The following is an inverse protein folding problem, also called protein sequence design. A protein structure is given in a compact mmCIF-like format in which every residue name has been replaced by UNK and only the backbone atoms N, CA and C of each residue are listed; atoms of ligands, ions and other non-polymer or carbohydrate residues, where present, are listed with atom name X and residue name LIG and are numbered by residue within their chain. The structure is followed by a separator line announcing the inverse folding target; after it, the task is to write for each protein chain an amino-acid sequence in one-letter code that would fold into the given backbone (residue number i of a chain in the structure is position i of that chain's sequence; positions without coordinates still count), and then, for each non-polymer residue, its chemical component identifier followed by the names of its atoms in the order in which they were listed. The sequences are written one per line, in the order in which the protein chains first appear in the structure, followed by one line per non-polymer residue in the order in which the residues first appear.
data_IF_517831397263
#
_entry.id   IF_517831397263
#
_cell.length_a   1.000
_cell.length_b   1.000
_cell.length_c   1.000
_cell.angle_alpha   90.00
_cell.angle_beta   90.00
_cell.angle_gamma   90.00
#
_symmetry.space_group_name_H-M   'P 1'
#
loop_
_entity.id
_entity.type
_entity.pdbx_description
1 polymer ?
#
# COMPACT_ATOMS: atom_id res chain seq x y z
N UNK A 1 31.39 -10.36 -28.76
CA UNK A 1 30.07 -9.70 -27.96
C UNK A 1 31.05 -8.65 -26.93
N UNK A 2 30.73 -7.25 -27.12
CA UNK A 2 30.75 -6.27 -26.75
C UNK A 2 30.61 -6.37 -25.14
N UNK A 3 30.92 -6.55 -24.29
CA UNK A 3 30.67 -6.13 -22.48
C UNK A 3 30.03 -4.89 -22.59
N UNK A 4 28.85 -4.71 -22.42
CA UNK A 4 28.11 -3.48 -22.15
C UNK A 4 28.50 -2.90 -21.10
N UNK A 5 29.68 -2.25 -20.89
CA UNK A 5 29.83 -1.45 -19.54
C UNK A 5 28.67 -0.75 -18.94
N UNK A 6 28.33 -1.01 -17.35
CA UNK A 6 27.32 -0.84 -16.59
C UNK A 6 27.56 0.84 -16.68
N UNK A 7 26.98 1.78 -17.41
CA UNK A 7 27.71 3.52 -16.98
C UNK A 7 26.84 4.11 -15.38
N UNK A 8 25.39 3.26 -15.32
CA UNK A 8 24.82 3.60 -14.28
C UNK A 8 25.62 3.63 -12.50
N UNK A 9 24.63 4.59 -11.97
CA UNK A 9 25.40 4.09 -10.11
C UNK A 9 24.93 2.97 -9.71
N UNK A 10 25.89 2.07 -8.96
CA UNK A 10 25.88 1.25 -7.68
C UNK A 10 24.38 1.81 -6.82
N UNK A 11 23.01 1.52 -6.28
CA UNK A 11 22.44 2.01 -4.90
C UNK A 11 23.21 1.77 -3.74
N UNK A 12 23.55 0.65 -3.43
CA UNK A 12 24.48 -0.22 -2.41
C UNK A 12 25.42 0.70 -2.28
N UNK A 13 26.41 1.03 -3.15
CA UNK A 13 27.83 1.34 -2.86
C UNK A 13 27.62 3.01 -3.38
N UNK A 14 26.87 3.73 -4.18
CA UNK A 14 27.05 5.10 -4.96
C UNK A 14 28.02 4.95 -6.04
N UNK A 15 28.84 3.85 -6.50
CA UNK A 15 29.56 3.88 -7.52
C UNK A 15 29.35 3.81 -8.52
N UNK A 16 29.82 4.55 -9.75
CA UNK A 16 29.77 3.68 -11.11
C UNK A 16 30.41 2.59 -11.57
N UNK A 17 29.86 2.03 -12.84
CA UNK A 17 30.52 1.20 -13.37
C UNK A 17 29.95 -0.60 -13.02
N UNK A 18 28.51 -1.06 -12.10
CA UNK A 18 28.20 -2.17 -11.21
C UNK A 18 26.65 -1.77 -11.34
N UNK A 19 26.35 -2.76 -11.07
CA UNK A 19 24.89 -2.83 -10.91
C UNK A 19 25.13 -3.70 -9.27
N UNK A 20 23.99 -3.08 -8.31
CA UNK A 20 23.69 -3.63 -6.88
C UNK A 20 23.80 -5.22 -6.37
N UNK A 21 24.03 -6.01 -7.35
CA UNK A 21 23.65 -7.45 -7.32
C UNK A 21 25.17 -8.25 -7.77
N UNK A 22 26.17 -7.36 -8.10
CA UNK A 22 27.39 -7.64 -8.16
C UNK A 22 28.29 -7.33 -7.37
N UNK A 23 27.69 -5.65 -6.55
CA UNK A 23 28.20 -5.52 -5.64
C UNK A 23 28.52 -5.91 -4.69
N UNK A 24 30.65 -5.69 -4.61
CA UNK A 24 31.14 -6.34 -3.24
C UNK A 24 31.38 -5.63 -2.27
N UNK A 25 31.62 -4.25 -2.40
CA UNK A 25 31.63 -3.49 -1.15
C UNK A 25 30.40 -4.19 0.13
N UNK A 26 31.04 -4.17 1.41
CA UNK A 26 30.30 -4.42 2.28
C UNK A 26 29.41 -3.39 2.39
N UNK A 27 28.15 -3.44 3.26
CA UNK A 27 27.25 -2.45 2.96
C UNK A 27 27.72 -0.93 3.26
N UNK A 28 27.73 0.32 2.53
CA UNK A 28 28.27 1.49 2.36
C UNK A 28 27.64 2.16 3.32
N UNK A 29 28.15 3.19 3.54
CA UNK A 29 27.37 4.26 4.41
C UNK A 29 25.95 5.07 3.67
N UNK A 30 25.23 4.95 4.53
CA UNK A 30 23.87 4.89 3.97
C UNK A 30 23.99 6.43 3.65
N UNK A 31 24.55 6.82 2.63
CA UNK A 31 23.91 8.41 1.94
C UNK A 31 21.86 9.01 2.04
N UNK A 32 22.53 9.36 3.27
CA UNK A 32 20.97 9.66 3.99
C UNK A 32 19.63 10.02 3.08
N UNK A 33 18.99 8.40 2.66
CA UNK A 33 17.84 8.22 2.28
C UNK A 33 16.87 9.03 3.87
N UNK A 34 16.53 10.35 3.52
CA UNK A 34 15.85 10.65 4.74
C UNK A 34 14.64 10.11 4.67
N UNK A 35 14.35 9.63 6.23
CA UNK A 35 13.34 9.01 6.48
C UNK A 35 11.72 9.34 5.05
N UNK A 36 11.77 8.53 4.53
CA UNK A 36 10.58 8.91 4.09
C UNK A 36 9.23 9.33 5.06
N UNK A 37 8.84 10.06 5.52
CA UNK A 37 8.05 10.66 6.52
C UNK A 37 6.87 10.57 5.78
N UNK A 38 6.62 9.85 5.05
CA UNK A 38 5.08 9.88 4.64
C UNK A 38 4.37 8.90 5.92
N UNK A 39 3.28 9.67 6.15
CA UNK A 39 2.76 9.04 7.68
C UNK A 39 3.47 9.22 9.20
N UNK A 40 3.75 10.82 9.44
CA UNK A 40 3.64 10.93 10.85
C UNK A 40 2.65 12.28 11.08
N UNK A 41 1.15 12.09 10.59
CA UNK A 41 0.59 12.06 11.35
C UNK A 41 -0.30 11.40 12.78
N UNK A 42 0.67 11.35 13.79
CA UNK A 42 0.11 10.58 14.95
C UNK A 42 -1.30 11.40 15.60
N UNK A 43 -2.09 11.83 14.59
CA UNK A 43 -3.25 12.30 15.25
C UNK A 43 -3.88 11.17 16.51
N UNK A 44 -4.07 11.65 17.56
CA UNK A 44 -4.66 10.61 18.41
C UNK A 44 -6.22 10.97 18.11
N UNK A 45 -6.23 10.03 17.26
CA UNK A 45 -8.34 9.96 16.82
C UNK A 45 -8.92 8.61 17.77
N UNK A 46 -9.02 9.62 19.02
CA UNK A 46 -9.86 9.79 19.60
C UNK A 46 -11.55 9.23 19.12
N UNK A 47 -11.97 7.98 19.11
CA UNK A 47 -13.65 8.35 18.54
C UNK A 47 -14.37 8.16 19.92
N UNK A 48 -15.11 9.13 20.49
CA UNK A 48 -16.16 8.93 21.79
C UNK A 48 -17.10 8.11 20.97
N UNK A 49 -17.90 7.10 21.13
CA UNK A 49 -18.86 6.45 21.37
C UNK A 49 -20.16 7.45 22.78
N UNK A 50 -20.21 7.95 21.96
CA UNK A 50 -21.57 8.12 23.81
C UNK A 50 -22.86 7.30 23.79
N UNK A 51 -23.24 7.16 22.75
CA UNK A 51 -24.51 5.85 22.91
C UNK A 51 -24.18 4.82 21.60
N UNK A 52 -24.58 3.61 22.38
CA UNK A 52 -24.78 1.91 21.25
C UNK A 52 -26.19 2.13 21.19
N UNK A 53 -26.64 2.08 19.80
CA UNK A 53 -27.96 1.76 20.04
C UNK A 53 -27.76 0.39 18.95
N UNK A 54 -28.25 -0.44 20.00
CA UNK A 54 -27.86 -1.97 19.37
C UNK A 54 -29.20 -2.81 19.10
N UNK A 55 -29.70 -2.39 17.79
CA UNK A 55 -30.55 -3.25 16.78
C UNK A 55 -30.54 -4.70 17.35
N UNK A 56 -31.73 -4.80 18.41
CA UNK A 56 -31.71 -6.45 18.46
C UNK A 56 -31.78 -7.44 17.74
N UNK A 57 -33.00 -7.21 16.80
CA UNK A 57 -32.54 -7.43 15.36
C UNK A 57 -31.90 -6.73 13.91
N UNK A 58 -30.46 -7.02 14.20
CA UNK A 58 -30.26 -6.52 12.68
C UNK A 58 -30.42 -7.70 12.03
N UNK A 59 -31.53 -7.63 10.68
CA UNK A 59 -30.95 -8.80 9.63
C UNK A 59 -29.93 -8.68 8.94
N UNK A 60 -28.86 -9.57 8.61
CA UNK A 60 -27.61 -9.64 8.18
C UNK A 60 -28.30 -8.84 6.54
N UNK A 61 -28.60 -7.87 6.89
CA UNK A 61 -28.63 -7.16 5.31
C UNK A 61 -27.64 -5.91 5.33
N UNK A 62 -27.02 -5.62 4.17
CA UNK A 62 -26.31 -4.93 4.04
C UNK A 62 -26.78 -3.84 3.86
N UNK A 63 -26.38 -2.02 4.26
CA UNK A 63 -27.16 -0.95 4.06
C UNK A 63 -26.38 -0.30 2.69
N UNK A 64 -26.46 0.40 2.24
CA UNK A 64 -26.02 0.86 1.16
C UNK A 64 -25.11 2.40 1.57
N UNK A 65 -24.11 1.94 1.47
CA UNK A 65 -23.47 3.57 1.91
C UNK A 65 -22.66 4.00 0.52
N UNK A 66 -23.55 5.46 0.44
CA UNK A 66 -22.59 5.73 -1.31
C UNK A 66 -21.50 6.85 -0.81
N UNK A 67 -21.16 6.83 0.49
CA UNK A 67 -19.92 7.73 1.33
C UNK A 67 -18.86 6.86 1.52
N UNK A 68 -19.22 5.46 1.47
CA UNK A 68 -18.21 4.10 1.84
C UNK A 68 -16.67 4.25 0.30
N UNK A 69 -16.09 4.90 0.82
CA UNK A 69 -14.48 5.08 -0.20
C UNK A 69 -13.81 3.59 -0.48
N UNK A 70 -14.00 2.69 1.05
CA UNK A 70 -13.39 1.33 1.50
C UNK A 70 -14.34 0.56 1.97
N UNK A 71 -14.31 -0.61 1.66
CA UNK A 71 -15.45 -1.65 2.68
C UNK A 71 -14.77 -2.13 3.09
N UNK A 72 -14.89 -2.86 4.24
CA UNK A 72 -14.36 -3.73 4.97
C UNK A 72 -14.65 -5.03 5.34
N UNK A 73 -14.70 -6.25 5.21
CA UNK A 73 -15.53 -7.07 5.33
C UNK A 73 -14.66 -8.28 5.91
N UNK A 74 -15.25 -8.67 7.17
CA UNK A 74 -14.43 -10.38 7.78
C UNK A 74 -14.44 -11.72 7.01
N UNK A 75 -15.73 -11.60 6.06
CA UNK A 75 -15.60 -12.68 4.88
C UNK A 75 -15.46 -12.09 3.56
N UNK A 76 -14.15 -12.63 3.36
CA UNK A 76 -13.70 -12.96 1.71
C UNK A 76 -14.49 -13.73 0.84
N UNK A 77 -15.52 -14.53 0.97
CA UNK A 77 -16.18 -15.09 -0.10
C UNK A 77 -17.57 -14.45 -0.38
N UNK A 78 -17.61 -13.00 0.32
CA UNK A 78 -18.57 -12.18 0.06
C UNK A 78 -18.65 -10.89 -1.07
N UNK A 79 -17.00 -10.80 -1.45
CA UNK A 79 -16.77 -10.21 -2.35
C UNK A 79 -16.83 -10.31 -3.56
N UNK A 80 -17.51 -10.32 -4.61
CA UNK A 80 -17.65 -10.36 -6.41
C UNK A 80 -16.55 -9.62 -6.51
N UNK A 81 -16.35 -9.61 -7.51
CA UNK A 81 -15.44 -9.44 -8.67
C UNK A 81 -16.77 -8.84 -9.93
N UNK A 82 -16.79 -7.57 -9.95
CA UNK A 82 -17.64 -6.61 -10.87
C UNK A 82 -17.08 -7.17 -12.06
N UNK A 83 -17.97 -7.73 -12.94
CA UNK A 83 -17.36 -7.59 -14.76
C UNK A 83 -17.87 -6.69 -15.36
N UNK A 84 -17.51 -6.31 -16.39
CA UNK A 84 -17.76 -5.01 -17.52
C UNK A 84 -18.73 -5.59 -18.35
N UNK A 85 -20.03 -4.73 -17.99
CA UNK A 85 -21.15 -5.59 -18.79
C UNK A 85 -20.65 -4.66 -20.49
N UNK A 86 -20.78 -5.98 -21.47
CA UNK A 86 -20.93 -5.82 -22.71
C UNK A 86 -22.30 -5.36 -23.41
N UNK A 87 -22.61 -5.24 -22.57
CA UNK A 87 -24.40 -4.77 -23.33
C UNK A 87 -24.10 -3.31 -24.03
N UNK A 88 -24.01 -3.59 -25.53
CA UNK A 88 -24.84 -2.06 -26.45
C UNK A 88 -25.89 -1.78 -25.56
N UNK A 89 -26.07 -0.94 -25.29
CA UNK A 89 -27.60 -0.25 -25.76
C UNK A 89 -28.04 0.42 -27.05
#
# INVERSE_FOLDING_TARGET
MEHVKFTGTCHKCGKVGHKAHVCRSKAGPSYDKGKSQANLTEDDMCAVVTEVNNVEDNPRTWWYDTGATIHVCIDKDMFSTYQKCNGEE
#
